data_IF_080767299598
#
_entry.id   IF_080767299598
#
_cell.length_a   1.000
_cell.length_b   1.000
_cell.length_c   1.000
_cell.angle_alpha   90.00
_cell.angle_beta   90.00
_cell.angle_gamma   90.00
#
_symmetry.space_group_name_H-M   'P 1'
#
loop_
_entity.id
_entity.type
_entity.pdbx_description
1 polymer ?
#
# COMPACT_ATOMS: atom_id res chain seq x y z
N UNK A 1 1.48 -0.60 26.01
CA UNK A 1 1.38 0.71 25.91
C UNK A 1 1.10 0.47 24.70
N UNK A 2 0.22 1.75 23.78
CA UNK A 2 0.14 2.04 22.19
C UNK A 2 0.66 1.23 21.08
N UNK A 3 0.10 0.38 20.32
CA UNK A 3 0.69 0.09 18.93
C UNK A 3 1.18 0.73 17.89
N UNK A 4 2.93 0.79 17.98
CA UNK A 4 3.12 0.68 16.63
C UNK A 4 2.08 0.96 15.55
N UNK A 5 1.79 1.98 14.92
CA UNK A 5 0.30 1.54 13.92
C UNK A 5 0.93 0.83 13.30
N UNK A 6 0.72 -0.63 13.38
CA UNK A 6 0.61 -1.53 12.37
C UNK A 6 -0.18 -1.11 11.54
N UNK A 7 0.67 -0.79 10.20
CA UNK A 7 -0.13 -0.35 9.05
C UNK A 7 -1.22 -1.25 8.62
N UNK A 8 -2.63 -1.68 8.90
CA UNK A 8 -3.91 -2.09 8.54
C UNK A 8 -3.48 -2.28 6.60
N UNK A 9 -3.34 -3.52 6.43
CA UNK A 9 -3.25 -3.61 5.14
C UNK A 9 -4.15 -2.62 4.42
N UNK A 10 -4.05 -1.92 3.40
CA UNK A 10 -4.26 -1.20 2.66
C UNK A 10 -5.69 -1.85 1.40
N UNK A 11 -6.11 -1.38 0.86
CA UNK A 11 -6.94 -2.45 -0.29
C UNK A 11 -5.73 -3.50 -1.30
N UNK A 12 -6.17 -4.23 -1.61
CA UNK A 12 -5.10 -4.94 -2.44
C UNK A 12 -5.06 -4.14 -3.87
N UNK A 13 -3.79 -4.01 -3.53
CA UNK A 13 -3.81 -3.26 -5.77
C UNK A 13 -4.66 -3.52 -6.84
N UNK A 14 -5.07 -2.78 -7.78
CA UNK A 14 -5.68 -3.69 -8.53
C UNK A 14 -5.47 -2.57 -9.77
N UNK A 15 -5.43 -3.65 -11.01
CA UNK A 15 -4.76 -2.89 -12.39
C UNK A 15 -5.56 -2.15 -12.71
N UNK A 16 -7.45 -2.40 -12.44
CA UNK A 16 -8.48 -1.64 -13.18
C UNK A 16 -8.18 -0.39 -12.39
N UNK A 17 -7.64 -0.03 -11.12
CA UNK A 17 -8.59 1.00 -10.15
C UNK A 17 -7.29 2.23 -10.88
N UNK A 18 -7.90 3.46 -10.64
CA UNK A 18 -6.35 4.35 -11.01
C UNK A 18 -6.20 5.00 -9.17
N UNK A 19 -4.94 4.89 -9.00
CA UNK A 19 -4.33 5.45 -8.14
C UNK A 19 -3.90 6.76 -7.98
N UNK A 20 -4.70 7.93 -7.21
CA UNK A 20 -3.77 9.25 -7.22
C UNK A 20 -2.65 9.55 -6.33
N UNK A 21 -1.80 10.90 -6.17
CA UNK A 21 -1.11 10.79 -5.38
C UNK A 21 -1.50 10.85 -4.23
N UNK A 22 -1.02 9.91 -3.11
CA UNK A 22 -1.34 9.94 -1.79
C UNK A 22 -2.13 8.75 -1.35
N UNK A 23 -2.91 8.09 -2.70
CA UNK A 23 -3.45 6.84 -2.56
C UNK A 23 -2.29 5.15 -1.98
N UNK A 24 -3.29 4.61 -1.50
CA UNK A 24 -2.40 3.08 -0.72
C UNK A 24 -2.68 2.53 -1.28
N UNK A 25 -2.15 1.23 -1.39
CA UNK A 25 -2.37 0.27 -2.04
C UNK A 25 -1.88 -0.66 -1.26
N UNK A 26 -2.15 -2.51 -1.04
CA UNK A 26 -1.55 -3.16 -0.49
C UNK A 26 -0.63 -4.14 -1.76
N UNK A 27 0.13 -4.68 -1.77
CA UNK A 27 1.01 -6.07 -2.14
C UNK A 27 1.95 -6.25 -1.76
N UNK A 28 2.13 -7.48 -2.27
CA UNK A 28 3.09 -8.73 -1.54
C UNK A 28 2.98 -8.98 0.35
N UNK A 29 2.27 -8.04 1.18
CA UNK A 29 2.47 -7.84 2.59
C UNK A 29 2.58 -6.39 2.84
N UNK A 30 2.96 -5.69 2.16
CA UNK A 30 3.64 -4.61 1.80
C UNK A 30 2.12 -3.56 1.43
N UNK A 31 2.34 -2.32 2.05
CA UNK A 31 1.41 -1.15 1.62
C UNK A 31 2.16 0.06 0.72
N UNK A 32 1.56 0.40 -0.13
CA UNK A 32 2.43 1.10 -0.97
C UNK A 32 1.48 2.37 -1.35
N UNK A 33 2.08 3.27 -1.34
CA UNK A 33 1.77 4.82 -1.76
C UNK A 33 1.90 5.29 -2.95
N UNK A 34 1.35 5.48 -3.14
CA UNK A 34 1.20 6.06 -4.52
C UNK A 34 2.33 7.81 -5.07
N UNK A 35 2.89 8.27 -5.55
CA UNK A 35 3.22 9.21 -5.65
C UNK A 35 2.58 10.54 -6.45
N UNK A 36 2.15 9.74 -7.35
CA UNK A 36 1.02 10.59 -8.63
C UNK A 36 0.02 9.68 -8.83
N UNK A 37 -0.46 10.48 -9.86
CA UNK A 37 -1.53 9.55 -11.10
C UNK A 37 -0.85 8.25 -11.56
N UNK A 38 -1.85 7.44 -11.18
CA UNK A 38 -0.83 5.79 -11.26
C UNK A 38 -2.07 5.07 -11.88
N UNK A 39 -1.91 4.18 -12.84
CA UNK A 39 -3.27 3.25 -13.41
C UNK A 39 -2.45 2.01 -13.77
N UNK A 40 -2.95 0.27 -13.73
CA UNK A 40 -2.25 -0.54 -14.18
C UNK A 40 -0.84 -0.27 -13.62
N UNK A 41 -0.20 -0.01 -12.99
CA UNK A 41 1.39 0.06 -12.58
C UNK A 41 1.67 -0.55 -11.03
N UNK A 42 2.18 -1.65 -11.55
CA UNK A 42 2.72 -2.45 -10.15
C UNK A 42 3.40 -2.14 -8.92
N UNK A 43 2.65 -2.22 -7.50
CA UNK A 43 3.60 -1.83 -6.99
C UNK A 43 4.87 -2.37 -6.09
N UNK A 44 6.46 -1.65 -6.16
CA UNK A 44 7.58 -2.36 -6.27
C UNK A 44 7.92 -2.53 -7.25
N UNK A 45 7.29 -2.54 -8.58
CA UNK A 45 7.84 -2.22 -9.29
C UNK A 45 8.17 -0.90 -10.29
N UNK A 46 7.08 -0.30 -10.01
CA UNK A 46 7.54 1.39 -10.55
C UNK A 46 7.44 2.27 -9.38
N UNK A 47 8.38 2.98 -9.78
CA UNK A 47 8.90 4.44 -9.07
C UNK A 47 7.30 5.16 -8.55
N UNK A 48 6.39 5.19 -8.79
CA UNK A 48 5.48 5.83 -8.51
C UNK A 48 4.89 5.12 -7.38
N UNK A 49 5.39 4.02 -7.06
CA UNK A 49 4.88 3.77 -5.82
C UNK A 49 5.88 3.72 -4.69
N UNK A 50 5.93 4.52 -3.29
CA UNK A 50 6.26 4.54 -2.36
C UNK A 50 6.41 3.36 -1.37
N UNK A 51 7.04 2.77 -1.15
CA UNK A 51 6.80 1.38 0.10
C UNK A 51 6.90 2.28 1.53
N UNK A 52 5.78 1.94 1.83
CA UNK A 52 5.37 2.35 3.32
C UNK A 52 5.51 0.85 4.77
N UNK A 53 6.37 0.42 4.74
CA UNK A 53 6.47 -0.70 5.03
C UNK A 53 5.71 -2.18 4.84
N UNK A 54 5.99 -3.04 5.39
CA UNK A 54 5.35 -4.09 5.49
C UNK A 54 3.54 -3.70 6.75
N UNK A 55 2.61 -4.29 5.97
CA UNK A 55 1.57 -4.21 6.63
C UNK A 55 1.08 -5.47 6.92
N UNK A 56 1.34 -5.96 8.46
CA UNK A 56 0.78 -7.00 9.11
C UNK A 56 -0.49 -6.35 9.99
N UNK A 57 -1.41 -7.09 8.89
CA UNK A 57 -2.67 -7.50 9.37
C UNK A 57 -2.89 -7.57 10.90
N UNK A 58 -2.40 -6.72 11.71
CA UNK A 58 -2.46 -7.49 13.46
C UNK A 58 -3.69 -8.31 13.68
N UNK A 59 -3.85 -9.00 13.91
CA UNK A 59 -5.01 -10.46 14.34
C UNK A 59 -4.79 -10.37 15.85
N UNK A 60 -6.04 -9.90 16.81
CA UNK A 60 -5.34 -9.72 18.41
C UNK A 60 -5.33 -11.08 18.36
N UNK A 61 -4.40 -11.64 19.37
CA UNK A 61 -3.86 -12.57 20.81
C UNK A 61 -4.66 -12.19 21.82
#
# INVERSE_FOLDING_TARGET
MSSAAAAVCASAWQPTSVYHGGMIASHGGHNWSARWWTQNEVPGNAYVWADRGTCDGGGPD
#
